data_IF_681132058506
#
_entry.id   IF_681132058506
#
_cell.length_a   1.000
_cell.length_b   1.000
_cell.length_c   1.000
_cell.angle_alpha   90.00
_cell.angle_beta   90.00
_cell.angle_gamma   90.00
#
_symmetry.space_group_name_H-M   'P 1'
#
loop_
_entity.id
_entity.type
_entity.pdbx_description
1 polymer ?
#
# COMPACT_ATOMS: atom_id res chain seq x y z
N UNK A 1 -11.95 -42.05 34.51
CA UNK A 1 -12.96 -42.73 33.16
C UNK A 1 -13.01 -41.87 32.43
N UNK A 2 -12.61 -42.39 31.16
CA UNK A 2 -12.57 -41.34 29.91
C UNK A 2 -14.54 -41.26 29.10
N UNK A 3 -14.63 -40.25 28.90
CA UNK A 3 -15.03 -39.97 27.41
C UNK A 3 -14.99 -38.91 26.41
N UNK A 4 -15.20 -39.46 25.23
CA UNK A 4 -14.73 -38.22 24.33
C UNK A 4 -16.63 -37.57 23.80
N UNK A 5 -16.35 -36.48 23.54
CA UNK A 5 -16.61 -36.65 21.76
C UNK A 5 -17.18 -34.64 21.61
N UNK A 6 -17.00 -34.08 20.79
CA UNK A 6 -16.98 -33.93 18.97
C UNK A 6 -16.83 -32.71 18.86
N UNK A 7 -15.51 -33.11 17.97
CA UNK A 7 -14.79 -31.28 17.39
C UNK A 7 -15.12 -31.71 16.20
N UNK A 8 -15.95 -30.84 15.48
CA UNK A 8 -16.47 -30.47 14.22
C UNK A 8 -15.92 -29.11 13.32
N UNK A 9 -16.22 -29.29 12.39
CA UNK A 9 -16.11 -27.85 11.62
C UNK A 9 -14.36 -26.91 11.76
N UNK A 10 -13.36 -27.61 11.09
CA UNK A 10 -12.31 -26.46 9.90
C UNK A 10 -12.69 -27.23 8.95
N UNK A 11 -13.24 -27.44 7.77
CA UNK A 11 -12.82 -28.00 6.91
C UNK A 11 -13.82 -26.96 5.91
N UNK A 12 -13.14 -25.56 5.04
CA UNK A 12 -14.18 -24.70 4.67
C UNK A 12 -13.17 -24.04 4.02
N UNK A 13 -12.26 -23.37 4.72
CA UNK A 13 -10.98 -22.62 4.56
C UNK A 13 -10.06 -23.10 2.77
N UNK A 14 -9.69 -24.04 3.32
CA UNK A 14 -8.67 -24.63 2.42
C UNK A 14 -8.96 -25.16 0.61
N UNK A 15 -10.12 -25.30 0.53
CA UNK A 15 -10.85 -25.86 -0.98
C UNK A 15 -10.94 -25.13 -1.67
N UNK A 16 -11.63 -23.25 -0.96
CA UNK A 16 -11.72 -22.78 -1.96
C UNK A 16 -10.54 -21.61 -2.18
N UNK A 17 -9.64 -22.15 -1.93
CA UNK A 17 -8.47 -21.59 -2.21
C UNK A 17 -7.15 -22.28 -3.40
N UNK A 18 -7.56 -23.75 -3.14
CA UNK A 18 -7.12 -24.62 -4.38
C UNK A 18 -8.21 -24.81 -5.57
N UNK A 19 -9.71 -24.32 -5.24
CA UNK A 19 -9.70 -24.12 -6.37
C UNK A 19 -9.56 -22.72 -7.51
N UNK A 20 -9.61 -21.88 -6.47
CA UNK A 20 -8.92 -20.74 -7.74
C UNK A 20 -7.86 -20.45 -7.82
N UNK A 21 -6.62 -21.55 -7.52
CA UNK A 21 -5.61 -22.10 -7.63
C UNK A 21 -5.35 -22.70 -9.15
N UNK A 22 -6.11 -23.84 -9.25
CA UNK A 22 -6.51 -24.59 -10.20
C UNK A 22 -7.21 -23.74 -11.41
N UNK A 23 -8.15 -22.77 -11.12
CA UNK A 23 -8.84 -21.76 -12.39
C UNK A 23 -7.63 -21.02 -13.12
N UNK A 24 -6.85 -20.30 -12.02
CA UNK A 24 -5.89 -19.31 -12.56
C UNK A 24 -4.58 -20.35 -13.45
N UNK A 25 -4.86 -20.88 -12.76
CA UNK A 25 -3.77 -22.30 -13.66
C UNK A 25 -3.86 -22.39 -14.93
N UNK A 26 -5.17 -22.58 -14.75
CA UNK A 26 -5.61 -22.81 -16.49
C UNK A 26 -5.72 -22.31 -17.23
N UNK A 27 -6.28 -20.88 -17.10
CA UNK A 27 -5.85 -19.75 -18.02
C UNK A 27 -4.50 -19.17 -17.92
N UNK A 28 -4.10 -19.53 -17.52
CA UNK A 28 -2.36 -19.50 -17.38
C UNK A 28 -1.70 -20.49 -18.92
N UNK A 29 -2.34 -21.60 -18.80
CA UNK A 29 -1.64 -22.82 -19.61
C UNK A 29 -2.56 -22.69 -21.16
N UNK A 30 -3.80 -22.34 -21.39
CA UNK A 30 -4.18 -21.44 -22.45
C UNK A 30 -3.62 -20.38 -22.97
N UNK A 31 -3.48 -19.67 -22.37
CA UNK A 31 -2.59 -18.51 -23.07
C UNK A 31 -0.73 -18.94 -23.63
N UNK A 32 -0.45 -19.60 -22.54
CA UNK A 32 0.89 -20.04 -23.34
C UNK A 32 0.73 -21.30 -24.67
N UNK A 33 -0.31 -22.39 -24.55
CA UNK A 33 -0.91 -23.03 -26.21
C UNK A 33 -1.09 -21.65 -27.21
N UNK A 34 -2.33 -20.59 -26.65
CA UNK A 34 -1.98 -19.53 -27.55
C UNK A 34 -0.76 -19.17 -28.65
N UNK A 35 0.34 -18.96 -27.44
CA UNK A 35 1.57 -18.45 -27.84
C UNK A 35 2.58 -19.50 -28.52
N UNK A 36 2.64 -20.11 -28.50
CA UNK A 36 3.12 -21.60 -29.07
C UNK A 36 2.84 -21.71 -30.74
N UNK A 37 0.96 -21.68 -30.82
CA UNK A 37 0.56 -21.73 -31.90
C UNK A 37 0.65 -20.71 -33.17
N UNK A 38 1.37 -19.65 -32.64
CA UNK A 38 1.05 -18.42 -33.76
C UNK A 38 2.60 -18.28 -34.14
N UNK A 39 3.53 -19.13 -34.13
CA UNK A 39 4.89 -19.22 -34.97
C UNK A 39 5.14 -20.35 -35.94
N UNK A 40 4.15 -20.78 -36.80
CA UNK A 40 4.28 -21.27 -38.29
C UNK A 40 3.61 -20.64 -38.94
N UNK A 41 4.15 -20.69 -40.52
CA UNK A 41 4.35 -20.53 -41.65
C UNK A 41 3.86 -18.77 -42.19
N UNK A 42 5.01 -18.46 -42.65
CA UNK A 42 5.16 -17.25 -43.61
C UNK A 42 6.55 -17.72 -44.35
N UNK A 43 7.04 -18.16 -45.29
CA UNK A 43 7.64 -18.99 -46.45
C UNK A 43 7.76 -17.81 -47.69
N UNK A 44 9.15 -17.51 -47.67
CA UNK A 44 9.67 -16.76 -48.65
C UNK A 44 9.67 -17.38 -49.83
N UNK A 45 9.02 -16.56 -51.11
CA UNK A 45 9.00 -17.36 -52.25
C UNK A 45 10.65 -17.40 -52.67
N UNK A 46 10.75 -17.64 -53.81
CA UNK A 46 12.35 -17.71 -53.97
C UNK A 46 12.58 -17.13 -55.55
N UNK A 47 13.21 -15.46 -54.83
CA UNK A 47 13.82 -15.17 -55.89
C UNK A 47 14.64 -15.51 -57.03
N UNK A 48 14.34 -15.54 -58.25
CA UNK A 48 16.09 -15.95 -58.99
C UNK A 48 16.69 -14.53 -59.01
N UNK A 49 17.69 -14.95 -58.68
CA UNK A 49 18.96 -14.01 -58.95
C UNK A 49 20.17 -15.09 -59.21
N UNK A 50 21.48 -15.13 -60.30
CA UNK A 50 22.24 -15.87 -60.43
C UNK A 50 23.42 -15.92 -59.54
N UNK A 51 23.90 -17.04 -59.11
CA UNK A 51 25.51 -16.90 -58.22
C UNK A 51 26.63 -16.15 -59.75
N UNK A 52 26.98 -15.14 -58.86
CA UNK A 52 28.21 -14.11 -58.98
C UNK A 52 29.24 -14.55 -57.99
N UNK A 53 30.40 -15.53 -59.01
CA UNK A 53 30.85 -16.47 -58.56
C UNK A 53 32.54 -15.42 -58.13
N UNK A 54 32.71 -14.74 -56.60
CA UNK A 54 33.50 -14.15 -56.36
C UNK A 54 34.75 -14.81 -56.37
N UNK A 55 35.86 -15.01 -56.82
CA UNK A 55 37.17 -15.40 -56.74
C UNK A 55 37.67 -14.67 -55.30
N UNK A 56 37.99 -15.35 -54.32
CA UNK A 56 38.92 -14.95 -53.10
C UNK A 56 39.74 -14.83 -53.91
N UNK A 57 40.13 -13.05 -53.94
CA UNK A 57 41.39 -12.10 -54.10
C UNK A 57 42.33 -12.25 -52.61
N UNK A 58 43.72 -13.01 -52.74
CA UNK A 58 44.31 -12.91 -51.84
C UNK A 58 44.81 -11.72 -51.51
N UNK A 59 44.54 -11.30 -50.25
CA UNK A 59 45.47 -10.10 -49.33
C UNK A 59 45.06 -10.84 -47.69
N UNK A 60 46.49 -10.95 -47.54
CA UNK A 60 47.38 -10.84 -46.48
C UNK A 60 46.12 -9.72 -45.51
N UNK A 61 46.14 -10.94 -44.41
CA UNK A 61 45.38 -9.98 -42.89
C UNK A 61 45.11 -11.04 -41.60
N UNK A 62 45.80 -11.93 -40.67
CA UNK A 62 45.62 -12.68 -40.00
C UNK A 62 44.63 -12.09 -39.46
N UNK A 63 42.94 -12.27 -39.65
CA UNK A 63 41.94 -11.74 -38.77
C UNK A 63 41.36 -13.27 -38.23
N UNK A 64 41.81 -13.78 -37.06
CA UNK A 64 41.33 -15.47 -36.50
C UNK A 64 39.99 -14.91 -36.06
N UNK A 65 39.26 -16.15 -36.02
CA UNK A 65 37.90 -16.19 -36.57
C UNK A 65 37.44 -15.85 -34.57
N UNK A 66 38.26 -16.56 -33.88
CA UNK A 66 38.53 -16.30 -32.25
C UNK A 66 38.53 -15.42 -31.87
N UNK A 67 39.13 -13.56 -32.70
CA UNK A 67 38.74 -12.36 -32.35
C UNK A 67 37.12 -11.92 -32.38
N UNK A 68 36.70 -12.16 -33.54
CA UNK A 68 35.26 -11.87 -34.03
C UNK A 68 34.50 -12.51 -32.87
N UNK A 69 34.74 -14.17 -32.30
CA UNK A 69 34.02 -14.92 -31.40
C UNK A 69 33.81 -14.16 -29.93
N UNK A 70 35.30 -13.54 -29.66
CA UNK A 70 35.80 -12.75 -28.12
C UNK A 70 34.97 -11.95 -28.51
N UNK A 71 34.91 -11.22 -29.41
CA UNK A 71 34.44 -9.82 -29.22
C UNK A 71 32.60 -10.14 -28.96
N UNK A 72 31.95 -11.26 -30.09
CA UNK A 72 30.69 -11.46 -29.52
C UNK A 72 30.07 -11.93 -28.41
N UNK A 73 30.89 -12.97 -27.71
CA UNK A 73 30.73 -13.22 -26.33
C UNK A 73 30.75 -11.59 -25.42
N UNK A 74 31.88 -10.86 -25.40
CA UNK A 74 32.19 -9.89 -24.86
C UNK A 74 30.92 -8.56 -24.93
N UNK A 75 30.17 -8.83 -26.02
CA UNK A 75 29.26 -7.62 -26.49
C UNK A 75 27.57 -8.46 -26.13
N UNK A 76 27.67 -10.03 -26.20
CA UNK A 76 27.01 -10.38 -25.88
C UNK A 76 26.63 -10.35 -24.32
N UNK A 77 27.73 -10.45 -23.20
CA UNK A 77 27.75 -10.45 -21.88
C UNK A 77 27.49 -8.83 -21.28
N UNK A 78 27.83 -8.06 -22.00
CA UNK A 78 27.55 -6.23 -21.74
C UNK A 78 26.04 -6.17 -21.74
N UNK A 79 25.27 -6.79 -22.76
CA UNK A 79 23.94 -7.01 -23.28
C UNK A 79 23.02 -7.34 -21.88
N UNK A 80 23.50 -8.46 -21.79
CA UNK A 80 22.91 -9.58 -20.86
C UNK A 80 23.10 -9.25 -19.19
N UNK A 81 24.06 -8.44 -18.88
CA UNK A 81 24.26 -7.56 -18.01
C UNK A 81 23.50 -6.07 -17.60
N UNK A 82 23.37 -5.56 -18.79
CA UNK A 82 22.30 -4.29 -19.10
C UNK A 82 21.06 -5.03 -18.62
N UNK A 83 20.43 -6.09 -19.59
CA UNK A 83 19.27 -6.56 -19.12
C UNK A 83 19.14 -6.99 -17.33
N UNK A 84 20.15 -7.25 -17.33
CA UNK A 84 19.78 -8.28 -15.82
C UNK A 84 19.83 -6.47 -14.90
N UNK A 85 20.83 -6.08 -15.05
CA UNK A 85 20.47 -4.75 -14.43
C UNK A 85 19.75 -4.04 -14.34
N UNK A 86 18.70 -3.75 -15.42
CA UNK A 86 17.45 -2.97 -15.30
C UNK A 86 16.40 -3.74 -14.85
N UNK A 87 16.54 -5.10 -15.31
CA UNK A 87 15.61 -6.10 -14.32
C UNK A 87 15.15 -6.14 -12.69
N UNK A 88 16.81 -5.94 -12.43
CA UNK A 88 17.42 -5.49 -11.07
C UNK A 88 16.62 -4.58 -10.42
N UNK A 89 17.28 -3.33 -11.46
CA UNK A 89 16.83 -1.94 -10.54
C UNK A 89 15.59 -2.23 -10.35
N UNK A 90 14.61 -2.34 -11.82
CA UNK A 90 13.20 -1.91 -11.50
C UNK A 90 12.80 -3.08 -10.03
N UNK A 91 12.90 -4.29 -10.12
CA UNK A 91 12.76 -4.41 -8.72
C UNK A 91 13.15 -4.08 -7.39
N UNK A 92 14.46 -3.88 -7.53
CA UNK A 92 15.22 -2.83 -6.50
C UNK A 92 13.74 -1.78 -6.37
N UNK A 93 13.75 -0.95 -6.98
CA UNK A 93 12.79 0.25 -7.21
C UNK A 93 11.30 -0.08 -6.11
N UNK A 94 10.76 -1.36 -7.39
CA UNK A 94 9.37 -1.27 -6.94
C UNK A 94 9.51 -1.65 -5.12
N UNK A 95 10.24 -2.64 -4.71
CA UNK A 95 10.19 -2.97 -3.36
C UNK A 95 10.71 -2.23 -2.28
N UNK A 96 11.32 -1.00 -2.87
CA UNK A 96 11.66 0.25 -2.07
C UNK A 96 10.35 0.97 -1.84
N UNK A 97 10.35 1.20 -2.88
CA UNK A 97 8.99 1.90 -2.94
C UNK A 97 7.48 1.34 -1.84
N UNK A 98 6.83 0.14 -2.31
CA UNK A 98 5.95 -0.65 -1.41
C UNK A 98 6.47 -0.41 0.12
N UNK A 99 8.17 -0.88 0.41
CA UNK A 99 7.91 -0.35 1.61
C UNK A 99 7.99 0.64 2.25
N UNK A 100 8.80 1.54 1.48
CA UNK A 100 8.71 3.23 1.92
C UNK A 100 7.29 3.59 2.34
N UNK A 101 6.00 3.06 0.99
CA UNK A 101 4.62 3.64 1.20
C UNK A 101 4.15 3.04 2.44
N UNK A 102 4.43 1.59 2.51
CA UNK A 102 3.61 1.32 3.78
C UNK A 102 4.54 1.56 5.42
N UNK A 103 5.68 2.02 5.59
CA UNK A 103 6.16 2.70 6.28
C UNK A 103 5.89 4.21 7.01
N UNK A 104 5.12 4.99 5.53
CA UNK A 104 4.92 6.22 5.81
C UNK A 104 2.92 5.98 5.95
N UNK A 105 2.42 5.03 5.52
CA UNK A 105 1.22 5.24 6.24
C UNK A 105 1.15 4.93 7.52
N UNK A 106 1.92 3.61 8.04
CA UNK A 106 1.80 3.37 9.79
C UNK A 106 2.62 4.38 9.88
N UNK A 107 3.46 5.23 9.86
CA UNK A 107 3.89 6.58 10.85
C UNK A 107 2.85 7.20 10.81
N UNK A 108 1.99 7.74 9.67
CA UNK A 108 0.66 8.76 9.98
C UNK A 108 -0.22 8.31 10.21
N UNK A 109 -0.64 6.66 10.29
CA UNK A 109 -1.70 6.40 11.18
C UNK A 109 -1.13 6.87 12.36
N UNK A 110 -0.29 6.39 13.36
CA UNK A 110 0.32 6.05 14.49
C UNK A 110 0.34 7.18 15.54
N UNK A 111 0.29 8.75 14.30
CA UNK A 111 0.99 10.15 14.84
C UNK A 111 -0.95 10.36 14.95
N UNK A 112 -1.49 10.07 14.11
CA UNK A 112 -3.49 10.50 14.01
C UNK A 112 -3.53 9.35 15.43
N UNK A 113 -3.38 8.56 15.50
CA UNK A 113 -3.51 7.83 16.71
C UNK A 113 -3.02 8.09 18.23
N UNK A 114 -2.00 9.01 18.18
CA UNK A 114 -1.53 9.45 19.49
C UNK A 114 -2.34 10.84 19.28
N UNK A 115 -2.46 11.50 18.00
CA UNK A 115 -3.09 12.79 18.70
C UNK A 115 -4.40 12.69 19.00
N UNK A 116 -5.29 11.93 18.58
CA UNK A 116 -6.33 12.17 19.24
C UNK A 116 -6.74 11.07 20.24
N UNK A 117 -5.72 10.12 20.71
CA UNK A 117 -5.62 9.48 22.21
C UNK A 117 -5.18 10.74 23.38
N UNK A 118 -4.23 11.38 23.10
CA UNK A 118 -4.48 12.34 24.07
C UNK A 118 -5.34 13.53 24.00
N UNK A 119 -6.31 13.24 23.48
CA UNK A 119 -7.47 14.55 23.62
C UNK A 119 -8.12 14.68 25.01
N UNK A 120 -7.78 15.45 25.72
CA UNK A 120 -8.48 15.95 26.78
C UNK A 120 -8.80 17.59 26.61
N UNK A 121 -10.04 18.41 27.27
CA UNK A 121 -10.49 19.69 27.24
C UNK A 121 -9.54 20.67 26.96
N UNK A 122 -8.46 20.46 27.66
CA UNK A 122 -6.87 21.35 27.96
C UNK A 122 -6.30 21.11 26.53
N UNK A 123 -6.10 20.13 26.16
CA UNK A 123 -5.56 20.00 25.33
C UNK A 123 -5.84 20.27 23.53
N UNK A 124 -7.42 20.12 24.16
CA UNK A 124 -8.45 20.66 22.36
C UNK A 124 -8.34 22.29 22.91
N UNK A 125 -7.96 22.95 24.02
CA UNK A 125 -7.79 24.23 23.86
C UNK A 125 -6.67 24.85 23.70
N UNK A 126 -5.63 24.17 23.54
CA UNK A 126 -4.11 24.79 23.52
C UNK A 126 -4.35 23.99 22.15
N UNK A 127 -4.74 23.08 20.93
CA UNK A 127 -4.18 22.89 19.68
C UNK A 127 -5.37 23.65 19.16
N UNK A 128 -6.51 23.96 19.43
CA UNK A 128 -7.57 24.55 18.57
C UNK A 128 -7.74 25.91 19.26
N UNK A 129 -7.84 26.40 20.19
CA UNK A 129 -8.38 27.46 20.75
C UNK A 129 -8.99 27.69 21.54
N UNK A 130 -10.21 28.99 21.97
CA UNK A 130 -11.37 28.61 22.37
C UNK A 130 -12.03 27.98 21.59
N UNK A 131 -13.22 27.30 22.38
CA UNK A 131 -14.50 26.66 22.05
C UNK A 131 -15.13 28.00 22.01
N UNK A 132 -16.03 27.73 20.84
CA UNK A 132 -17.40 28.83 20.82
C UNK A 132 -18.25 28.48 22.05
N UNK A 133 -18.71 26.94 22.30
CA UNK A 133 -19.38 26.85 23.57
C UNK A 133 -18.33 25.87 24.48
N UNK A 134 -18.65 26.11 26.22
CA UNK A 134 -18.32 25.04 26.71
C UNK A 134 -19.24 24.98 27.52
N UNK A 135 -19.55 24.10 27.85
CA UNK A 135 -20.57 23.61 28.77
C UNK A 135 -20.45 22.51 29.92
N UNK A 136 -19.85 22.90 30.94
CA UNK A 136 -19.71 21.46 31.86
C UNK A 136 -21.52 21.39 32.80
N UNK A 137 -21.58 19.85 32.98
CA UNK A 137 -23.01 19.62 33.62
C UNK A 137 -22.32 18.67 34.49
N UNK A 138 -22.70 18.72 35.96
CA UNK A 138 -22.42 17.75 37.07
C UNK A 138 -23.82 16.73 37.24
N UNK A 139 -23.40 15.09 36.74
CA UNK A 139 -24.31 14.09 37.14
C UNK A 139 -23.58 13.49 38.15
N UNK A 140 -23.95 13.85 39.25
CA UNK A 140 -22.76 12.99 40.42
C UNK A 140 -23.01 11.32 40.58
N UNK A 141 -22.04 10.32 40.61
CA UNK A 141 -20.37 11.29 40.65
C UNK A 141 -19.61 11.78 39.41
N UNK A 142 -20.16 11.71 38.18
CA UNK A 142 -19.55 12.09 36.82
C UNK A 142 -19.83 13.55 36.61
N UNK A 143 -18.77 14.39 35.96
CA UNK A 143 -18.78 15.90 35.50
C UNK A 143 -18.60 15.35 33.78
N UNK A 144 -19.70 15.74 33.24
CA UNK A 144 -19.79 16.07 31.40
C UNK A 144 -19.48 16.85 31.07
N UNK A 145 -18.24 17.57 30.07
CA UNK A 145 -17.99 18.38 29.81
C UNK A 145 -18.07 18.26 27.99
N UNK A 146 -18.91 19.08 27.61
CA UNK A 146 -19.86 19.56 25.92
C UNK A 146 -18.70 20.54 25.47
N UNK A 147 -18.05 20.55 24.44
CA UNK A 147 -17.10 21.74 24.22
C UNK A 147 -17.60 22.13 22.53
N UNK A 148 -17.88 22.63 22.32
CA UNK A 148 -18.09 22.97 20.55
C UNK A 148 -17.28 23.96 19.78
N UNK A 149 -16.58 23.84 18.25
CA UNK A 149 -15.74 24.38 17.76
C UNK A 149 -16.52 24.72 17.01
N UNK A 150 -16.04 25.67 16.47
CA UNK A 150 -16.08 25.90 14.68
C UNK A 150 -15.12 25.74 13.86
N UNK A 151 -15.52 24.53 12.45
CA UNK A 151 -14.28 24.08 11.98
C UNK A 151 -14.69 24.92 10.85
N UNK A 152 -14.66 24.67 9.78
CA UNK A 152 -14.72 25.32 8.05
C UNK A 152 -15.50 25.80 8.10
N UNK A 153 -15.64 27.31 7.79
CA UNK A 153 -16.77 27.81 7.20
C UNK A 153 -18.41 27.95 8.15
N UNK A 154 -18.70 27.00 7.89
CA UNK A 154 -20.45 26.51 8.64
C UNK A 154 -20.04 25.30 8.96
N UNK A 155 -19.32 24.28 9.58
CA UNK A 155 -19.25 23.18 10.15
C UNK A 155 -19.18 23.50 11.72
N UNK A 156 -19.57 22.63 12.55
CA UNK A 156 -19.50 22.47 13.72
C UNK A 156 -19.49 21.46 14.65
N UNK A 157 -18.70 21.22 15.36
CA UNK A 157 -17.94 19.60 16.01
C UNK A 157 -18.21 19.99 17.69
N UNK A 158 -19.23 19.37 17.89
CA UNK A 158 -18.93 18.85 19.14
C UNK A 158 -18.02 17.82 19.47
N UNK A 159 -17.31 18.06 21.06
CA UNK A 159 -16.56 17.09 21.99
C UNK A 159 -17.41 16.65 23.48
N UNK A 160 -17.46 15.67 23.15
CA UNK A 160 -17.60 15.19 24.82
C UNK A 160 -17.06 14.47 25.62
N UNK A 161 -16.82 15.05 26.89
CA UNK A 161 -16.04 14.59 27.61
C UNK A 161 -16.42 13.88 29.08
N UNK A 162 -15.61 13.13 29.73
CA UNK A 162 -16.36 12.57 30.88
C UNK A 162 -15.53 12.78 32.11
N UNK A 163 -15.32 13.05 33.15
CA UNK A 163 -14.47 13.10 34.56
C UNK A 163 -15.59 12.49 35.69
N UNK A 164 -14.52 11.51 36.49
CA UNK A 164 -15.38 11.35 37.66
C UNK A 164 -15.02 12.86 38.61
N UNK A 165 -16.31 12.84 39.63
CA UNK A 165 -16.11 13.73 40.64
C UNK A 165 -15.03 14.33 41.76
N UNK A 166 -14.72 13.15 41.33
CA UNK A 166 -13.73 12.81 42.32
C UNK A 166 -11.87 13.68 42.11
N UNK A 167 -11.38 14.56 42.65
CA UNK A 167 -10.30 15.66 42.57
C UNK A 167 -9.05 14.87 42.18
N UNK A 168 -8.90 13.81 41.55
CA UNK A 168 -7.99 13.27 41.19
C UNK A 168 -7.88 12.25 39.20
N UNK A 169 -9.02 12.45 39.29
CA UNK A 169 -9.51 11.63 37.65
C UNK A 169 -9.79 12.43 36.81
N UNK A 170 -9.07 11.82 35.31
CA UNK A 170 -8.46 12.47 34.22
C UNK A 170 -9.92 12.73 33.63
N UNK A 171 -9.97 13.48 32.40
CA UNK A 171 -11.09 13.62 31.40
C UNK A 171 -10.66 12.72 30.36
N UNK A 172 -11.78 11.93 30.33
CA UNK A 172 -11.69 10.51 29.23
C UNK A 172 -12.85 11.33 28.10
N UNK A 173 -12.50 11.54 26.68
CA UNK A 173 -12.96 11.77 25.81
C UNK A 173 -14.16 10.86 25.22
N UNK A 174 -15.44 10.87 25.40
CA UNK A 174 -15.71 10.14 24.67
C UNK A 174 -16.62 9.80 23.29
N UNK A 175 -16.34 10.67 22.45
CA UNK A 175 -16.73 11.08 21.25
C UNK A 175 -16.98 12.20 20.60
N UNK A 176 -16.54 12.61 19.13
CA UNK A 176 -16.71 13.48 18.78
C UNK A 176 -17.83 13.63 17.27
N UNK A 177 -19.05 13.90 17.73
CA UNK A 177 -19.64 14.83 16.66
C UNK A 177 -19.97 15.62 15.85
N UNK A 178 -20.61 15.92 14.81
CA UNK A 178 -20.97 17.22 14.11
C UNK A 178 -21.84 17.73 14.45
N UNK A 179 -22.50 18.62 13.98
CA UNK A 179 -23.87 19.74 14.01
C UNK A 179 -25.54 18.69 13.43
N UNK A 180 -24.97 17.51 12.36
CA UNK A 180 -25.61 17.22 12.15
C UNK A 180 -25.63 15.62 12.67
N UNK A 181 -25.44 15.32 14.11
CA UNK A 181 -25.09 13.99 14.57
C UNK A 181 -24.02 13.14 13.85
N UNK A 182 -23.33 13.05 13.11
CA UNK A 182 -22.17 12.30 12.52
C UNK A 182 -21.39 11.82 13.55
N UNK A 183 -20.69 10.97 13.91
CA UNK A 183 -20.01 10.55 14.79
C UNK A 183 -18.66 10.30 14.20
N UNK A 184 -17.40 10.54 14.50
CA UNK A 184 -16.57 10.08 13.76
C UNK A 184 -15.49 9.02 14.65
N UNK A 185 -15.40 8.01 14.43
CA UNK A 185 -14.76 6.97 15.27
C UNK A 185 -13.08 6.59 15.00
N UNK A 186 -12.80 7.20 14.73
CA UNK A 186 -11.44 7.04 13.58
C UNK A 186 -10.34 8.07 13.73
N UNK A 187 -9.53 7.80 14.19
CA UNK A 187 -8.30 8.91 14.68
C UNK A 187 -8.21 10.02 13.19
N UNK A 188 -8.13 9.12 11.94
CA UNK A 188 -8.26 9.62 10.85
C UNK A 188 -9.06 10.66 10.80
N UNK A 189 -10.34 10.60 10.59
CA UNK A 189 -11.88 11.36 10.24
C UNK A 189 -11.81 12.44 11.39
N UNK A 190 -11.48 12.06 12.51
CA UNK A 190 -11.47 13.27 13.25
C UNK A 190 -10.58 14.21 12.94
N UNK A 191 -9.54 13.91 12.51
CA UNK A 191 -7.88 14.74 11.95
C UNK A 191 -8.30 15.20 10.89
N UNK A 192 -8.71 14.73 10.31
CA UNK A 192 -9.55 15.11 8.79
C UNK A 192 -10.48 16.09 8.80
N UNK A 193 -11.39 16.03 9.60
CA UNK A 193 -12.96 16.90 9.89
C UNK A 193 -12.00 18.06 10.80
N UNK A 194 -11.12 18.17 11.91
CA UNK A 194 -10.47 19.39 12.47
C UNK A 194 -8.94 19.23 12.36
N UNK A 195 -8.65 19.67 11.49
CA UNK A 195 -7.11 19.50 11.15
C UNK A 195 -5.88 20.36 12.27
N UNK A 196 -6.58 20.97 12.98
CA UNK A 196 -6.14 21.43 14.59
C UNK A 196 -5.52 20.15 15.31
N UNK A 197 -6.49 19.45 15.42
CA UNK A 197 -6.09 18.16 16.39
C UNK A 197 -4.73 17.60 16.31
N UNK A 198 -4.28 17.51 14.82
CA UNK A 198 -3.16 17.14 14.50
C UNK A 198 -1.65 18.42 14.88
N UNK A 199 -2.23 19.30 15.40
CA UNK A 199 -1.03 20.42 15.19
C UNK A 199 -0.22 20.26 16.41
N UNK A 200 0.64 19.59 16.43
CA UNK A 200 1.55 20.36 17.65
C UNK A 200 2.31 21.77 17.56
N UNK A 201 0.82 22.47 18.47
CA UNK A 201 1.18 23.50 18.73
C UNK A 201 1.83 24.02 20.27
#
# INVERSE_FOLDING_TARGET
MMDQTKQAEHASSSELTAAAIAERQAEAKEIAECLVGKRSAEAPKPSRYSPVTVSPGRSSGESSPVAEFVGFLKQTNRVWLMVVGTIVGLVALVTVAQRGFAWFSEKRERKQEQAVASVTPEHLLARCGQALEDTTKSVYPILMRTMTYQGSRNETYIFDFSRTAEETSDWVFLSMKDANGKRYETAEEKVSAMSCLNSRK
#
